data_IF_776620473347
#
_entry.id   IF_776620473347
#
_cell.length_a   1.000
_cell.length_b   1.000
_cell.length_c   1.000
_cell.angle_alpha   90.00
_cell.angle_beta   90.00
_cell.angle_gamma   90.00
#
_symmetry.space_group_name_H-M   'P 1'
#
loop_
_entity.id
_entity.type
_entity.pdbx_description
1 polymer ?
#
# COMPACT_ATOMS: atom_id res chain seq x y z
N UNK A 1 15.67 20.93 32.99
CA UNK A 1 15.06 20.22 32.58
C UNK A 1 15.00 20.17 30.87
N UNK A 2 16.22 19.24 29.79
CA UNK A 2 15.97 20.04 28.86
C UNK A 2 14.82 18.91 28.05
N UNK A 3 14.36 20.28 27.51
CA UNK A 3 13.05 19.71 26.53
C UNK A 3 13.39 18.83 25.57
N UNK A 4 12.84 17.55 25.48
CA UNK A 4 12.69 17.04 24.46
C UNK A 4 12.24 17.46 22.93
N UNK A 5 12.70 17.71 21.54
CA UNK A 5 12.48 18.00 20.49
C UNK A 5 11.91 16.80 19.74
N UNK A 6 11.16 16.49 18.75
CA UNK A 6 10.79 15.61 18.05
C UNK A 6 10.91 16.56 16.65
N UNK A 7 11.94 15.66 15.51
CA UNK A 7 11.44 15.36 14.08
C UNK A 7 10.30 15.52 13.81
N UNK A 8 9.13 15.91 13.25
CA UNK A 8 8.03 15.45 12.92
C UNK A 8 7.55 15.92 11.25
N UNK A 9 7.27 15.72 10.34
CA UNK A 9 7.44 15.49 8.99
C UNK A 9 5.59 16.39 8.48
N UNK A 10 5.86 17.39 8.13
CA UNK A 10 4.40 18.29 7.87
C UNK A 10 4.51 18.46 6.12
N UNK A 11 3.26 18.68 5.35
CA UNK A 11 3.12 18.86 4.01
C UNK A 11 4.46 19.76 3.52
N UNK A 12 4.62 21.03 4.26
CA UNK A 12 5.90 21.98 3.66
C UNK A 12 7.52 21.09 3.87
N UNK A 13 7.34 20.39 4.90
CA UNK A 13 8.65 19.95 5.19
C UNK A 13 9.39 19.41 6.69
N UNK A 14 9.96 19.01 7.26
CA UNK A 14 10.26 18.70 8.34
C UNK A 14 10.46 19.97 9.27
N UNK A 15 9.92 19.85 10.46
CA UNK A 15 9.84 20.85 11.97
C UNK A 15 9.77 20.10 12.56
N UNK A 16 10.64 20.94 14.19
CA UNK A 16 10.43 20.73 15.60
C UNK A 16 9.58 20.40 16.02
N UNK A 17 8.90 19.44 16.97
CA UNK A 17 7.24 19.96 17.86
C UNK A 17 7.87 19.47 18.98
N UNK A 18 7.43 20.10 20.26
CA UNK A 18 7.65 19.70 21.62
C UNK A 18 6.74 18.09 21.76
N UNK A 19 5.71 17.86 20.77
CA UNK A 19 5.30 17.07 21.32
C UNK A 19 5.62 16.06 20.49
N UNK A 20 5.90 14.26 20.81
CA UNK A 20 6.11 13.12 19.79
C UNK A 20 4.80 13.24 18.55
N UNK A 21 4.81 12.20 17.35
CA UNK A 21 4.43 12.41 16.79
C UNK A 21 3.42 11.18 16.83
N UNK A 22 1.98 10.99 16.83
CA UNK A 22 0.89 9.91 16.70
C UNK A 22 1.17 8.73 15.92
N UNK A 23 1.77 9.24 15.12
CA UNK A 23 1.60 8.24 14.20
C UNK A 23 2.96 8.48 13.15
N UNK A 24 3.42 7.23 12.88
CA UNK A 24 4.56 6.86 12.16
C UNK A 24 4.60 6.00 10.77
N UNK A 25 5.51 6.46 9.61
CA UNK A 25 5.77 6.44 8.34
C UNK A 25 7.20 6.16 8.14
N UNK A 26 6.93 5.25 6.89
CA UNK A 26 8.48 4.95 6.25
C UNK A 26 8.48 5.92 4.97
N UNK A 27 9.69 6.38 4.39
CA UNK A 27 10.07 7.67 3.56
C UNK A 27 10.07 7.08 1.99
N UNK A 28 10.58 6.17 2.33
CA UNK A 28 10.94 5.58 0.92
C UNK A 28 9.49 4.45 0.34
N UNK A 29 8.78 4.45 1.14
CA UNK A 29 7.25 3.45 0.51
C UNK A 29 6.07 4.65 0.87
N UNK A 30 6.33 6.06 1.06
CA UNK A 30 5.37 7.00 1.52
C UNK A 30 4.43 6.40 2.03
N UNK A 31 4.48 5.56 3.17
CA UNK A 31 3.18 5.12 3.62
C UNK A 31 3.32 5.88 5.11
N UNK A 32 2.03 5.89 5.38
CA UNK A 32 2.03 6.07 7.34
C UNK A 32 0.79 5.22 7.98
N UNK A 33 1.07 5.26 9.00
CA UNK A 33 0.28 4.34 10.02
C UNK A 33 0.50 4.56 11.35
N UNK A 34 -0.03 3.73 12.47
CA UNK A 34 0.13 3.68 13.84
C UNK A 34 1.30 3.13 13.59
N UNK A 35 1.83 3.92 15.21
CA UNK A 35 3.14 3.14 15.68
C UNK A 35 3.17 1.71 15.90
N UNK A 36 2.00 0.96 16.54
CA UNK A 36 2.03 -0.40 17.04
C UNK A 36 1.74 -1.00 15.61
N UNK A 37 1.70 -1.02 14.44
CA UNK A 37 1.76 -1.42 13.19
C UNK A 37 2.47 -2.86 13.48
N UNK A 38 1.64 -4.17 13.33
CA UNK A 38 2.77 -5.08 13.23
C UNK A 38 3.85 -5.16 12.31
N UNK A 39 3.46 -4.90 10.92
CA UNK A 39 4.56 -4.32 10.05
C UNK A 39 5.75 -3.78 10.69
N UNK A 40 5.38 -2.80 11.30
CA UNK A 40 6.28 -1.91 11.82
C UNK A 40 7.32 -2.52 13.27
N UNK A 41 6.80 -3.44 13.55
CA UNK A 41 7.00 -3.81 14.84
C UNK A 41 8.27 -4.89 14.27
N UNK A 42 7.96 -5.94 12.99
CA UNK A 42 8.15 -7.31 12.16
C UNK A 42 9.91 -6.51 11.72
N UNK A 43 9.49 -5.50 11.43
CA UNK A 43 11.09 -4.24 10.71
C UNK A 43 11.89 -3.95 11.46
N UNK A 44 11.20 -3.72 13.05
CA UNK A 44 12.31 -3.29 14.22
C UNK A 44 13.01 -4.15 14.44
N UNK A 45 12.01 -5.33 14.71
CA UNK A 45 12.65 -7.01 15.46
C UNK A 45 13.87 -7.54 14.35
N UNK A 46 13.52 -7.24 13.31
CA UNK A 46 14.67 -7.33 12.34
C UNK A 46 15.85 -6.84 12.03
N UNK A 47 15.68 -5.44 12.66
CA UNK A 47 17.14 -5.22 13.10
C UNK A 47 17.31 -4.09 11.85
N UNK A 48 16.43 -3.72 10.45
CA UNK A 48 16.14 -2.84 9.72
C UNK A 48 16.28 -1.47 9.57
N UNK A 49 15.39 -1.17 10.78
CA UNK A 49 15.11 0.41 10.86
C UNK A 49 15.11 1.55 11.28
N UNK A 50 16.89 2.16 10.91
CA UNK A 50 17.39 2.89 11.08
C UNK A 50 16.86 3.95 10.47
N UNK A 51 16.49 3.61 9.06
CA UNK A 51 16.41 5.28 8.09
C UNK A 51 15.81 4.68 6.97
N UNK A 52 14.26 5.29 6.19
CA UNK A 52 13.88 6.79 7.05
C UNK A 52 12.81 6.24 7.42
N UNK A 53 12.56 6.19 8.71
CA UNK A 53 11.46 6.75 9.76
C UNK A 53 11.13 8.09 9.75
N UNK A 54 9.87 8.12 9.54
CA UNK A 54 9.00 9.79 9.54
C UNK A 54 8.18 9.93 10.19
N UNK A 55 7.81 10.89 11.15
CA UNK A 55 6.84 10.90 12.49
C UNK A 55 5.66 12.27 11.74
N UNK A 56 4.51 11.60 12.32
CA UNK A 56 3.13 12.86 11.33
C UNK A 56 2.81 13.07 13.27
N UNK A 57 2.34 14.11 13.26
CA UNK A 57 1.24 14.94 13.96
C UNK A 57 0.08 14.19 14.02
N UNK A 58 -0.53 14.77 12.70
CA UNK A 58 -2.08 14.23 12.31
C UNK A 58 -2.31 13.49 10.96
N UNK A 59 -3.31 12.50 10.62
CA UNK A 59 -3.29 11.92 9.44
C UNK A 59 -3.01 13.22 8.40
N UNK A 60 -4.06 14.56 8.43
CA UNK A 60 -3.90 15.43 7.59
C UNK A 60 -2.43 15.90 6.75
N UNK A 61 -1.30 15.71 8.12
CA UNK A 61 0.29 16.05 7.79
C UNK A 61 0.15 15.19 6.72
N UNK A 62 0.62 13.56 7.19
CA UNK A 62 0.57 12.98 5.96
C UNK A 62 -0.08 12.56 4.95
N UNK A 63 -1.00 13.15 4.63
CA UNK A 63 -1.77 13.58 3.44
C UNK A 63 -1.83 14.42 2.88
N UNK A 64 -1.46 15.85 3.28
CA UNK A 64 -0.80 16.42 2.37
C UNK A 64 0.55 16.95 1.78
N UNK A 65 1.67 15.84 2.70
CA UNK A 65 2.93 15.37 2.50
C UNK A 65 3.07 13.91 1.15
N UNK A 66 1.35 13.55 0.57
CA UNK A 66 1.83 12.85 -0.82
C UNK A 66 1.87 11.07 -0.12
N UNK A 67 1.96 11.14 0.93
CA UNK A 67 1.74 9.27 2.23
C UNK A 67 0.49 8.91 1.99
N UNK A 68 0.32 7.84 1.82
CA UNK A 68 -0.67 6.69 1.68
C UNK A 68 -1.04 5.92 2.78
N UNK A 69 -2.04 5.26 3.42
CA UNK A 69 -2.49 4.90 4.52
C UNK A 69 -1.69 3.67 4.29
N UNK A 70 -1.42 2.75 5.81
CA UNK A 70 -1.25 1.65 5.76
C UNK A 70 -2.02 0.51 5.30
N UNK A 71 -1.66 -0.63 4.90
CA UNK A 71 -2.91 -1.11 4.45
C UNK A 71 -3.19 -2.71 5.23
N UNK A 72 -1.98 -2.51 6.23
CA UNK A 72 -2.15 -3.64 7.56
C UNK A 72 -2.79 -2.60 8.66
N UNK A 73 -2.22 -1.76 9.00
CA UNK A 73 -3.01 -0.95 10.31
C UNK A 73 -4.04 -0.37 10.16
N UNK A 74 -4.30 0.38 8.89
CA UNK A 74 -5.48 1.22 8.59
C UNK A 74 -5.96 0.76 7.18
N UNK A 75 -6.60 -0.47 6.89
CA UNK A 75 -7.15 -0.80 5.91
C UNK A 75 -8.17 -0.33 5.21
N UNK A 76 -8.77 0.03 5.80
CA UNK A 76 -10.16 0.75 5.46
C UNK A 76 -9.84 2.30 4.70
N UNK A 77 -9.03 3.09 5.60
CA UNK A 77 -8.23 4.12 4.89
C UNK A 77 -7.85 3.75 3.78
N UNK A 78 -7.04 2.61 3.38
CA UNK A 78 -6.28 1.83 2.45
C UNK A 78 -7.25 2.20 1.49
N UNK A 79 -8.33 1.04 1.53
CA UNK A 79 -9.61 0.51 0.74
C UNK A 79 -9.98 1.68 -0.09
N UNK A 80 -10.11 2.98 0.52
CA UNK A 80 -10.83 4.08 0.02
C UNK A 80 -9.84 4.83 -0.67
N UNK A 81 -8.77 4.92 -0.09
CA UNK A 81 -7.17 5.62 -1.66
C UNK A 81 -7.31 5.03 -2.22
N UNK A 82 -7.23 3.32 -2.46
CA UNK A 82 -7.24 2.44 -3.64
C UNK A 82 -8.41 2.89 -4.95
N UNK A 83 -9.67 2.86 -4.45
CA UNK A 83 -10.44 3.11 -4.88
C UNK A 83 -10.51 4.72 -5.87
N UNK A 84 -10.33 5.86 -4.84
CA UNK A 84 -10.18 6.94 -5.39
C UNK A 84 -8.94 7.62 -6.20
N UNK A 85 -8.08 6.10 -6.39
CA UNK A 85 -7.07 6.39 -7.65
C UNK A 85 -7.59 5.56 -8.66
N UNK A 86 -8.21 4.34 -8.49
CA UNK A 86 -9.13 3.80 -9.96
C UNK A 86 -9.73 4.74 -10.70
N UNK A 87 -10.87 5.31 -9.59
CA UNK A 87 -11.51 6.51 -10.55
C UNK A 87 -11.01 7.74 -11.21
N UNK A 88 -9.84 7.93 -10.81
CA UNK A 88 -8.86 8.74 -11.22
C UNK A 88 -7.72 8.34 -12.82
N UNK A 89 -8.19 7.38 -13.37
CA UNK A 89 -7.27 7.14 -14.43
C UNK A 89 -5.84 6.81 -14.45
N UNK A 90 -5.77 6.89 -12.96
CA UNK A 90 -4.14 6.99 -13.40
C UNK A 90 -3.79 5.73 -12.78
N UNK A 91 -2.51 5.25 -13.81
CA UNK A 91 -1.46 3.82 -13.53
C UNK A 91 -0.98 4.17 -11.61
N UNK A 92 -1.74 2.90 -11.46
CA UNK A 92 -0.98 2.63 -9.98
C UNK A 92 0.81 2.63 -9.45
N UNK A 93 1.53 3.51 -8.76
CA UNK A 93 2.49 3.72 -8.39
C UNK A 93 3.14 2.64 -8.49
N UNK A 94 3.73 1.46 -9.13
CA UNK A 94 4.19 0.41 -9.16
C UNK A 94 4.48 0.02 -8.07
N UNK A 95 3.72 -0.92 -7.33
CA UNK A 95 4.21 -1.86 -6.25
C UNK A 95 3.54 -3.18 -6.75
N UNK A 96 3.00 -3.25 -8.13
CA UNK A 96 3.33 -4.94 -8.68
C UNK A 96 4.05 -5.76 -7.77
N UNK A 97 4.11 -6.27 -7.03
CA UNK A 97 4.91 -8.09 -6.75
C UNK A 97 4.85 -8.55 -8.44
N UNK A 98 5.74 -8.57 -8.90
CA UNK A 98 5.68 -9.88 -10.31
C UNK A 98 5.49 -11.16 -9.73
N UNK A 99 4.09 -11.15 -9.54
CA UNK A 99 3.25 -12.39 -9.24
C UNK A 99 4.56 -13.49 -9.91
N UNK A 100 5.12 -14.24 -9.14
CA UNK A 100 6.28 -15.38 -9.58
C UNK A 100 5.48 -16.07 -10.97
N UNK A 101 6.20 -16.10 -11.97
CA UNK A 101 5.98 -17.12 -13.22
C UNK A 101 5.76 -18.69 -13.13
N UNK A 102 4.74 -19.22 -13.64
CA UNK A 102 4.76 -20.31 -13.81
C UNK A 102 3.57 -20.81 -15.18
N UNK A 103 4.47 -19.99 -16.26
CA UNK A 103 4.45 -20.26 -17.79
C UNK A 103 4.61 -22.09 -17.81
N UNK A 104 4.27 -23.00 -18.49
CA UNK A 104 3.52 -23.14 -19.59
C UNK A 104 2.93 -24.75 -19.80
N UNK A 105 1.89 -25.08 -20.80
CA UNK A 105 1.84 -26.40 -20.95
C UNK A 105 0.70 -26.02 -22.15
N UNK A 106 1.28 -25.79 -23.63
CA UNK A 106 0.16 -25.93 -24.58
C UNK A 106 0.92 -27.29 -24.90
N UNK A 107 -0.88 -27.70 -25.66
CA UNK A 107 -0.71 -28.39 -26.53
C UNK A 107 -2.79 -29.19 -26.64
N UNK A 108 -3.35 -29.60 -28.03
CA UNK A 108 -3.29 -29.08 -28.87
C UNK A 108 -4.29 -28.96 -29.74
N UNK A 109 -4.30 -28.17 -30.94
CA UNK A 109 -4.84 -28.51 -31.97
C UNK A 109 -5.32 -29.67 -32.00
N UNK A 110 -7.16 -29.98 -33.11
CA UNK A 110 -7.63 -31.30 -33.65
C UNK A 110 -9.06 -30.35 -33.58
N UNK A 111 -9.51 -29.79 -34.59
CA UNK A 111 -10.19 -29.67 -36.12
C UNK A 111 -11.76 -31.07 -35.82
N UNK A 112 -13.24 -30.53 -35.95
CA UNK A 112 -13.81 -31.12 -36.78
C UNK A 112 -14.73 -31.87 -37.37
N UNK A 113 -15.73 -31.98 -37.23
CA UNK A 113 -17.07 -32.92 -37.46
C UNK A 113 -17.49 -33.54 -36.45
N UNK A 114 -19.16 -34.00 -36.51
CA UNK A 114 -20.09 -34.17 -37.85
C UNK A 114 -20.95 -34.09 -36.76
N UNK A 115 -22.12 -33.75 -37.03
CA UNK A 115 -23.74 -33.94 -37.53
C UNK A 115 -24.66 -35.07 -36.79
N UNK A 116 -25.58 -34.61 -36.13
CA UNK A 116 -27.03 -35.67 -36.21
C UNK A 116 -28.00 -34.79 -35.13
N UNK A 117 -29.23 -34.40 -35.72
CA UNK A 117 -30.40 -34.75 -35.89
C UNK A 117 -31.33 -35.25 -34.49
N UNK A 118 -32.09 -34.48 -33.94
CA UNK A 118 -33.72 -34.91 -34.05
C UNK A 118 -34.44 -34.03 -33.99
N UNK A 119 -34.93 -33.76 -34.81
CA UNK A 119 -36.76 -33.10 -35.03
C UNK A 119 -37.96 -33.79 -34.19
N UNK A 120 -38.81 -33.38 -33.74
CA UNK A 120 -39.99 -33.78 -33.55
C UNK A 120 -40.78 -33.10 -32.47
N UNK A 121 -41.60 -32.19 -32.56
CA UNK A 121 -43.19 -32.48 -32.76
C UNK A 121 -43.79 -33.50 -32.63
N UNK A 122 -44.76 -33.14 -31.78
CA UNK A 122 -46.03 -33.79 -31.55
C UNK A 122 -47.13 -32.86 -30.68
#
# INVERSE_FOLDING_TARGET
MPKKSYTLLSPTGPYQSPIPGTLGGHRRLKLFGRLDCPSALRALARGGYKTPRVFFLHEGDAWGAGYRPCGVCMRDKYLVWKAAQAERGGSLPARSKPSATRRRGASALEVVGTAATTLKVA
#
